data_IF_965606085447
#
_entry.id   IF_965606085447
#
_cell.length_a   1.000
_cell.length_b   1.000
_cell.length_c   1.000
_cell.angle_alpha   90.00
_cell.angle_beta   90.00
_cell.angle_gamma   90.00
#
_symmetry.space_group_name_H-M   'P 1'
#
loop_
_entity.id
_entity.type
_entity.pdbx_description
1 polymer ?
#
# COMPACT_ATOMS: atom_id res chain seq x y z
N UNK A 1 -22.03 30.44 -48.32
CA UNK A 1 -21.70 29.50 -47.63
C UNK A 1 -21.96 28.24 -48.03
N UNK A 2 -21.48 27.27 -48.89
CA UNK A 2 -22.22 25.92 -48.96
C UNK A 2 -22.03 24.49 -47.77
N UNK A 3 -23.30 24.28 -47.36
CA UNK A 3 -23.11 23.48 -45.94
C UNK A 3 -22.26 22.50 -45.82
N UNK A 4 -21.34 21.82 -46.89
CA UNK A 4 -20.10 21.54 -47.06
C UNK A 4 -18.76 22.23 -46.42
N UNK A 5 -18.80 23.17 -46.34
CA UNK A 5 -17.88 24.38 -46.52
C UNK A 5 -18.24 24.18 -44.31
N UNK A 6 -19.20 24.20 -43.94
CA UNK A 6 -19.47 24.50 -42.56
C UNK A 6 -19.05 22.75 -42.12
N UNK A 7 -19.48 21.82 -42.35
CA UNK A 7 -19.09 20.15 -41.96
C UNK A 7 -17.71 19.87 -42.05
N UNK A 8 -16.95 20.85 -43.04
CA UNK A 8 -15.54 20.39 -43.66
C UNK A 8 -15.11 21.10 -41.83
N UNK A 9 -15.81 22.63 -41.85
CA UNK A 9 -14.81 23.22 -40.65
C UNK A 9 -14.70 22.39 -39.21
N UNK A 10 -16.23 21.90 -39.04
CA UNK A 10 -16.79 21.53 -37.87
C UNK A 10 -15.44 20.37 -37.94
N UNK A 11 -15.35 19.38 -38.77
CA UNK A 11 -14.55 18.16 -39.52
C UNK A 11 -12.87 18.40 -38.44
N UNK A 12 -12.70 19.52 -39.20
CA UNK A 12 -11.14 20.44 -38.72
C UNK A 12 -10.93 20.61 -37.57
N UNK A 13 -11.91 21.63 -37.11
CA UNK A 13 -12.28 21.48 -35.68
C UNK A 13 -12.11 20.51 -34.76
N UNK A 14 -12.61 19.70 -34.91
CA UNK A 14 -12.73 18.23 -33.91
C UNK A 14 -11.67 17.24 -33.76
N UNK A 15 -10.96 17.21 -35.00
CA UNK A 15 -10.13 16.42 -35.08
C UNK A 15 -8.71 17.29 -34.50
N UNK A 16 -8.47 18.51 -34.51
CA UNK A 16 -7.82 19.32 -34.13
C UNK A 16 -7.86 19.27 -32.49
N UNK A 17 -9.09 19.40 -31.80
CA UNK A 17 -9.15 19.14 -30.39
C UNK A 17 -8.69 17.59 -30.24
N UNK A 18 -8.61 16.43 -31.02
CA UNK A 18 -8.43 15.54 -30.47
C UNK A 18 -7.19 15.39 -30.47
N UNK A 19 -6.86 15.68 -31.54
CA UNK A 19 -5.10 15.95 -31.80
C UNK A 19 -4.25 16.59 -30.14
N UNK A 20 -4.86 18.10 -30.10
CA UNK A 20 -4.38 18.57 -29.01
C UNK A 20 -4.80 17.37 -27.64
N UNK A 21 -6.12 17.05 -27.53
CA UNK A 21 -5.69 16.14 -26.22
C UNK A 21 -4.84 14.89 -26.01
N UNK A 22 -4.71 14.37 -27.34
CA UNK A 22 -3.74 13.15 -27.39
C UNK A 22 -1.84 13.83 -26.83
N UNK A 23 -1.52 14.67 -28.21
CA UNK A 23 -0.23 15.46 -27.39
C UNK A 23 -0.29 16.29 -25.94
N UNK A 24 -1.28 17.04 -25.27
CA UNK A 24 -1.47 17.33 -24.19
C UNK A 24 -1.30 16.26 -23.15
N UNK A 25 -1.95 14.85 -22.88
CA UNK A 25 -1.56 13.52 -22.31
C UNK A 25 -0.76 12.93 -22.92
N UNK A 26 0.39 12.76 -23.75
CA UNK A 26 1.40 12.58 -24.22
C UNK A 26 2.65 13.28 -23.40
N UNK A 27 2.46 14.54 -23.29
CA UNK A 27 3.28 15.39 -23.22
C UNK A 27 3.18 15.49 -21.21
N UNK A 28 2.10 15.29 -20.55
CA UNK A 28 2.03 15.30 -19.37
C UNK A 28 1.94 14.13 -18.67
N UNK A 29 1.82 13.14 -19.40
CA UNK A 29 2.83 11.97 -18.94
C UNK A 29 3.91 11.66 -18.99
N UNK A 30 4.61 12.16 -20.44
CA UNK A 30 5.83 12.26 -20.41
C UNK A 30 6.93 12.85 -18.89
N UNK A 31 6.34 14.29 -18.59
CA UNK A 31 6.16 15.15 -17.74
C UNK A 31 6.33 14.14 -15.93
N UNK A 32 5.24 13.87 -15.48
CA UNK A 32 5.72 12.80 -14.52
C UNK A 32 6.37 11.51 -14.57
N UNK A 33 6.79 10.43 -15.67
CA UNK A 33 7.95 10.25 -15.75
C UNK A 33 8.90 10.38 -15.33
N UNK A 34 9.34 11.69 -15.82
CA UNK A 34 10.69 12.63 -15.61
C UNK A 34 10.59 12.99 -14.67
N UNK A 35 9.60 13.35 -13.32
CA UNK A 35 9.48 14.30 -12.14
C UNK A 35 10.72 13.59 -11.26
N UNK A 36 11.55 14.36 -10.80
CA UNK A 36 12.77 14.54 -9.78
C UNK A 36 12.16 14.96 -8.52
N UNK A 37 11.33 15.67 -8.44
CA UNK A 37 11.27 16.09 -7.01
C UNK A 37 10.15 15.23 -6.37
N UNK A 38 10.07 15.20 -5.25
CA UNK A 38 9.32 14.52 -4.47
C UNK A 38 7.73 14.93 -4.38
N UNK A 39 6.33 14.88 -4.50
CA UNK A 39 5.19 15.44 -3.99
C UNK A 39 4.48 14.65 -2.95
N UNK A 40 5.40 14.06 -2.03
CA UNK A 40 4.81 13.71 -0.58
C UNK A 40 5.41 14.38 0.32
N UNK A 41 4.92 14.39 1.43
CA UNK A 41 5.99 14.31 2.80
C UNK A 41 5.63 13.11 3.41
N UNK A 42 6.99 12.97 4.53
CA UNK A 42 6.50 11.75 5.31
C UNK A 42 6.34 11.69 6.78
N UNK A 43 6.02 11.07 7.74
CA UNK A 43 5.30 11.01 8.92
C UNK A 43 5.83 9.86 9.67
N UNK A 44 6.31 9.99 11.42
CA UNK A 44 6.43 8.35 11.54
C UNK A 44 5.46 8.14 12.22
N UNK A 45 5.13 6.47 11.96
CA UNK A 45 3.92 5.81 12.67
C UNK A 45 4.68 4.53 13.56
N UNK A 46 3.66 4.17 14.21
CA UNK A 46 3.89 2.88 14.70
C UNK A 46 3.66 1.75 14.84
N UNK A 47 4.01 0.61 15.27
CA UNK A 47 3.25 -0.59 14.91
C UNK A 47 3.98 -1.33 16.44
N UNK A 48 3.02 -1.01 18.17
CA UNK A 48 3.43 -1.17 19.10
C UNK A 48 4.88 0.01 19.13
N UNK A 49 5.90 -0.21 19.55
CA UNK A 49 7.14 0.04 19.89
C UNK A 49 7.55 0.29 18.59
N UNK A 50 7.03 -0.16 17.67
CA UNK A 50 8.42 0.17 16.32
C UNK A 50 8.11 0.92 15.34
N UNK A 51 8.80 2.19 14.95
CA UNK A 51 8.78 3.37 14.10
C UNK A 51 8.91 2.64 13.13
N UNK A 52 7.98 3.33 12.00
CA UNK A 52 7.89 3.29 10.81
C UNK A 52 8.02 4.43 9.95
N UNK A 53 8.10 4.99 8.72
CA UNK A 53 8.15 6.12 8.09
C UNK A 53 7.39 5.76 6.86
N UNK A 54 5.69 6.57 7.25
CA UNK A 54 4.67 6.64 6.21
C UNK A 54 4.99 7.80 5.18
N UNK A 55 4.27 7.64 4.10
CA UNK A 55 4.45 8.49 3.22
C UNK A 55 2.59 9.49 2.81
N UNK A 56 2.64 10.71 2.70
CA UNK A 56 1.79 11.42 2.48
C UNK A 56 0.53 10.62 1.83
N UNK A 57 -0.32 10.50 1.61
CA UNK A 57 -1.42 9.78 0.39
C UNK A 57 -0.92 10.46 -1.19
N UNK A 58 -1.06 9.10 -1.72
CA UNK A 58 -0.43 9.00 -3.42
C UNK A 58 -1.50 8.92 -4.34
N UNK A 59 -1.17 9.14 -5.53
CA UNK A 59 -2.78 8.59 -6.65
C UNK A 59 -1.94 7.21 -7.03
N UNK A 60 -3.11 6.00 -7.02
CA UNK A 60 -2.84 4.77 -7.15
C UNK A 60 -1.48 4.50 -8.40
N UNK A 61 -1.92 5.85 -9.79
CA UNK A 61 -0.97 5.75 -11.05
C UNK A 61 0.28 6.13 -10.87
N UNK A 62 0.69 6.42 -9.77
CA UNK A 62 1.86 7.75 -9.83
C UNK A 62 2.75 6.78 -9.34
N UNK A 63 3.23 5.98 -10.65
CA UNK A 63 4.81 5.16 -10.57
C UNK A 63 5.92 5.85 -10.23
N UNK A 64 5.96 6.79 -10.48
CA UNK A 64 7.36 7.71 -10.16
C UNK A 64 7.57 7.83 -8.56
N UNK A 65 6.08 8.59 -8.48
CA UNK A 65 6.79 8.58 -6.99
C UNK A 65 6.46 8.00 -5.69
N UNK A 66 6.01 6.51 -6.36
CA UNK A 66 6.50 5.31 -5.93
C UNK A 66 8.01 4.78 -5.91
N UNK A 67 8.45 4.89 -7.17
CA UNK A 67 9.85 4.91 -7.36
C UNK A 67 10.96 5.95 -6.48
N UNK A 68 10.49 7.19 -6.87
CA UNK A 68 11.35 8.14 -5.54
C UNK A 68 11.68 7.61 -4.39
N UNK A 69 10.59 7.29 -3.47
CA UNK A 69 10.10 7.06 -1.97
C UNK A 69 11.46 4.93 -2.54
N UNK A 70 11.24 4.51 -3.71
CA UNK A 70 12.20 3.07 -3.03
C UNK A 70 13.44 3.66 -3.21
N UNK A 71 13.84 5.25 -3.79
CA UNK A 71 15.09 5.73 -4.08
C UNK A 71 14.97 6.40 -2.95
N UNK A 72 14.73 6.90 -2.58
CA UNK A 72 14.96 7.52 -0.88
C UNK A 72 14.87 6.58 0.35
N UNK A 73 14.60 5.76 0.30
CA UNK A 73 14.64 4.50 1.54
C UNK A 73 14.72 3.01 1.12
N UNK A 74 15.82 3.28 -0.11
CA UNK A 74 16.22 1.67 -0.69
C UNK A 74 16.54 0.42 0.70
N UNK A 75 16.00 -0.41 0.28
CA UNK A 75 16.17 -1.94 0.95
C UNK A 75 17.66 -1.99 1.31
N UNK A 76 18.10 -1.94 2.22
CA UNK A 76 19.48 -1.88 3.42
C UNK A 76 20.18 -0.88 2.97
N UNK A 77 19.34 0.94 2.64
CA UNK A 77 19.69 1.66 3.06
C UNK A 77 19.53 2.30 4.60
N UNK A 78 20.46 2.67 5.04
CA UNK A 78 20.65 3.79 6.79
C UNK A 78 19.68 4.85 6.71
N UNK A 79 19.38 5.13 7.87
CA UNK A 79 18.67 6.10 8.10
C UNK A 79 18.71 6.16 9.43
N UNK A 80 18.81 8.17 10.07
CA UNK A 80 18.85 8.37 11.47
C UNK A 80 17.50 8.87 11.82
N UNK A 81 16.68 8.11 12.91
CA UNK A 81 15.22 8.39 12.92
C UNK A 81 15.30 8.50 14.64
N UNK A 82 14.22 9.59 15.20
CA UNK A 82 14.23 10.09 16.56
C UNK A 82 13.39 8.91 17.05
N UNK A 83 13.57 7.96 17.89
CA UNK A 83 12.95 7.14 19.08
C UNK A 83 12.89 7.89 19.88
N UNK A 84 11.78 7.40 20.80
CA UNK A 84 11.36 7.26 22.20
C UNK A 84 11.84 6.17 23.15
N UNK A 85 12.84 6.57 24.52
CA UNK A 85 13.61 5.68 25.04
C UNK A 85 12.73 5.96 26.04
N UNK A 86 13.67 5.38 27.50
CA UNK A 86 13.34 5.09 28.71
C UNK A 86 13.48 6.60 29.35
N UNK A 87 14.79 6.83 28.90
CA UNK A 87 15.15 8.26 29.06
C UNK A 87 15.26 9.35 28.08
N UNK A 88 13.86 9.76 27.21
CA UNK A 88 13.63 10.36 26.13
C UNK A 88 13.68 10.12 24.90
N UNK A 89 13.76 11.32 23.66
CA UNK A 89 13.80 11.35 22.36
C UNK A 89 15.42 11.06 21.94
N UNK A 90 15.93 9.80 21.44
CA UNK A 90 16.94 9.11 21.06
C UNK A 90 17.20 9.42 19.67
N UNK A 91 18.05 9.59 18.65
CA UNK A 91 18.80 9.29 17.77
C UNK A 91 19.34 8.25 17.51
N UNK A 92 18.38 7.38 16.69
CA UNK A 92 19.01 6.17 16.32
C UNK A 92 19.53 5.48 14.69
N UNK A 93 20.50 5.29 14.30
CA UNK A 93 20.27 4.88 13.21
C UNK A 93 19.87 3.36 12.62
N UNK A 94 18.92 3.13 12.01
CA UNK A 94 18.18 2.14 11.32
C UNK A 94 18.39 2.03 9.50
N UNK A 95 17.82 0.85 9.27
CA UNK A 95 18.09 0.23 8.18
C UNK A 95 16.66 -0.26 7.67
N UNK A 96 16.52 -0.01 6.48
CA UNK A 96 15.43 -0.18 5.86
C UNK A 96 15.18 -1.50 5.46
N UNK A 97 14.40 -2.51 6.10
CA UNK A 97 13.93 -3.83 5.71
C UNK A 97 13.23 -4.03 4.62
N UNK A 98 12.34 -2.95 4.43
CA UNK A 98 10.82 -3.24 3.67
C UNK A 98 10.26 -2.29 2.99
N UNK A 99 9.69 -2.09 2.14
CA UNK A 99 9.22 -1.21 1.40
C UNK A 99 7.33 -1.52 0.87
N UNK A 100 6.78 -1.18 2.25
CA UNK A 100 5.32 -1.47 1.87
C UNK A 100 3.97 -0.86 1.09
N UNK A 101 3.15 -0.97 0.80
CA UNK A 101 1.99 -0.67 -0.39
C UNK A 101 0.93 -0.61 0.62
N UNK A 102 -0.02 0.36 0.35
CA UNK A 102 -1.36 0.13 1.19
C UNK A 102 -2.40 0.98 0.74
N UNK A 103 -3.74 1.04 0.37
CA UNK A 103 -4.99 1.35 0.15
C UNK A 103 -5.07 2.06 1.53
N UNK A 104 -5.17 4.15 1.06
CA UNK A 104 -5.57 4.64 2.32
C UNK A 104 -7.01 4.82 1.79
N UNK A 105 -7.44 5.04 0.75
CA UNK A 105 -9.01 5.65 0.13
C UNK A 105 -9.42 4.27 -1.34
N UNK A 106 -10.55 4.13 -1.07
CA UNK A 106 -11.31 3.11 -2.17
C UNK A 106 -12.00 3.91 -3.18
N UNK A 107 -12.04 3.41 -4.46
CA UNK A 107 -12.40 3.96 -5.70
C UNK A 107 -14.20 4.81 -5.06
N UNK A 108 -14.22 5.94 -6.02
CA UNK A 108 -13.38 6.77 -7.20
C UNK A 108 -12.19 7.35 -6.84
N UNK A 109 -11.88 7.88 -5.36
CA UNK A 109 -11.20 9.04 -4.38
C UNK A 109 -9.60 8.04 -4.44
N UNK A 110 -8.92 6.72 -4.92
CA UNK A 110 -8.43 6.02 -4.67
C UNK A 110 -7.12 6.46 -4.34
N UNK A 111 -6.33 6.30 -3.19
CA UNK A 111 -5.44 6.49 -2.41
C UNK A 111 -4.28 5.52 -1.85
N UNK A 112 -2.77 5.68 -2.35
CA UNK A 112 -2.13 4.45 -1.83
C UNK A 112 -1.24 4.95 -0.96
N UNK A 113 -0.81 4.49 0.19
CA UNK A 113 0.49 5.11 1.25
C UNK A 113 1.42 4.18 1.06
N UNK A 114 2.81 4.96 0.64
CA UNK A 114 4.14 3.91 1.14
C UNK A 114 5.01 3.95 2.08
N UNK A 115 4.92 3.05 2.71
CA UNK A 115 5.47 2.95 4.48
C UNK A 115 7.16 2.11 4.42
N UNK A 116 8.00 2.44 4.74
CA UNK A 116 9.37 1.94 5.03
C UNK A 116 9.78 1.59 6.41
N UNK A 117 10.16 0.17 6.64
CA UNK A 117 9.97 -0.60 8.05
C UNK A 117 11.68 -0.68 8.33
N UNK A 118 11.81 -1.10 9.26
CA UNK A 118 13.12 -1.12 9.76
C UNK A 118 13.67 -2.62 10.00
N UNK A 119 14.84 -2.91 10.24
CA UNK A 119 15.37 -4.13 9.71
C UNK A 119 15.31 -4.89 11.58
N UNK A 120 15.95 -3.71 12.69
CA UNK A 120 15.76 -3.57 14.09
C UNK A 120 14.75 -4.30 14.78
N UNK A 121 13.69 -4.26 14.23
CA UNK A 121 12.08 -4.55 15.11
C UNK A 121 11.89 -5.57 13.86
N UNK A 122 12.72 -6.29 12.73
CA UNK A 122 11.88 -7.46 11.53
C UNK A 122 11.71 -8.78 12.57
N UNK A 123 10.73 -8.89 13.15
CA UNK A 123 10.31 -10.24 13.12
C UNK A 123 9.67 -10.29 14.68
N UNK A 124 10.10 -9.39 14.97
CA UNK A 124 9.83 -8.97 16.96
C UNK A 124 8.24 -8.83 16.82
N UNK A 125 7.43 -8.77 16.02
CA UNK A 125 5.87 -8.47 16.22
C UNK A 125 5.50 -9.97 16.04
N UNK A 126 5.87 -10.87 16.26
CA UNK A 126 5.35 -12.34 16.37
C UNK A 126 6.12 -13.09 17.17
N UNK A 127 5.36 -13.99 17.70
CA UNK A 127 3.97 -14.59 17.31
C UNK A 127 2.75 -13.27 17.98
N UNK A 128 1.28 -13.28 17.04
CA UNK A 128 0.82 -12.53 17.25
C UNK A 128 -0.80 -13.33 17.17
N UNK A 129 -1.52 -13.24 17.94
CA UNK A 129 -3.36 -13.50 17.74
C UNK A 129 -3.74 -12.25 18.13
N UNK A 130 -5.02 -12.12 16.65
CA UNK A 130 -5.86 -10.66 16.89
C UNK A 130 -6.98 -11.58 16.77
N UNK A 131 -8.38 -11.40 17.81
CA UNK A 131 -9.93 -11.50 17.22
C UNK A 131 -10.03 -10.74 16.20
N UNK A 132 -10.58 -11.71 15.76
CA UNK A 132 -11.51 -10.80 14.51
C UNK A 132 -13.04 -11.29 14.21
N UNK A 133 -14.08 -10.72 13.34
CA UNK A 133 -14.74 -10.84 12.94
C UNK A 133 -14.96 -11.27 11.27
N UNK A 134 -14.39 -12.63 10.68
CA UNK A 134 -14.84 -13.07 9.45
C UNK A 134 -15.74 -13.73 9.29
N UNK A 135 -15.62 -14.00 7.45
CA UNK A 135 -16.12 -15.35 6.85
C UNK A 135 -15.95 -16.49 6.93
N UNK A 136 -16.55 -17.79 6.78
CA UNK A 136 -16.34 -19.10 7.30
C UNK A 136 -16.15 -19.51 8.59
N UNK A 137 -16.70 -18.59 9.60
CA UNK A 137 -16.82 -18.80 11.06
C UNK A 137 -15.04 -18.19 11.26
N UNK A 138 -14.12 -17.49 11.06
CA UNK A 138 -13.11 -17.62 11.25
C UNK A 138 -13.47 -16.50 12.55
N UNK A 139 -12.87 -16.89 13.46
CA UNK A 139 -12.47 -15.64 14.45
C UNK A 139 -11.23 -14.95 15.12
N UNK A 140 -10.56 -15.68 14.64
CA UNK A 140 -9.31 -15.28 14.93
C UNK A 140 -8.09 -15.00 13.98
N UNK A 141 -6.91 -14.01 13.86
CA UNK A 141 -5.61 -14.57 12.84
C UNK A 141 -4.70 -14.35 13.44
N UNK A 142 -4.07 -15.46 13.46
CA UNK A 142 -2.28 -16.22 13.68
C UNK A 142 -1.25 -15.66 13.07
N UNK A 143 -0.27 -14.75 13.12
CA UNK A 143 0.60 -14.28 12.60
C UNK A 143 1.68 -14.98 13.07
N UNK A 144 2.58 -15.65 12.51
CA UNK A 144 4.19 -15.86 13.11
C UNK A 144 5.21 -15.27 11.96
N UNK A 145 6.49 -15.60 12.04
CA UNK A 145 7.29 -15.75 11.09
C UNK A 145 7.19 -16.79 9.88
N UNK A 146 6.43 -17.59 9.85
CA UNK A 146 5.93 -18.26 8.81
C UNK A 146 4.90 -18.31 7.33
N UNK A 147 4.33 -16.97 8.29
CA UNK A 147 2.73 -16.68 7.54
C UNK A 147 1.63 -16.18 8.53
N UNK A 148 0.64 -16.34 7.85
CA UNK A 148 -1.02 -16.17 8.13
C UNK A 148 -1.58 -17.54 8.60
N UNK A 149 -2.49 -17.40 9.84
CA UNK A 149 -3.31 -18.85 9.60
C UNK A 149 -4.42 -17.90 10.23
N UNK A 150 -6.04 -18.09 9.73
CA UNK A 150 -6.84 -18.09 9.88
C UNK A 150 -7.63 -19.23 11.33
N UNK A 151 -8.47 -19.26 12.41
CA UNK A 151 -8.74 -20.09 12.88
C UNK A 151 -10.21 -19.50 13.06
N UNK A 152 -11.13 -21.09 12.98
CA UNK A 152 -12.49 -20.48 13.93
C UNK A 152 -12.62 -21.21 15.74
N UNK A 153 -13.58 -20.96 15.98
CA UNK A 153 -13.84 -20.94 17.48
C UNK A 153 -13.43 -22.24 17.84
N UNK A 154 -13.08 -23.23 17.22
CA UNK A 154 -12.55 -24.44 17.83
C UNK A 154 -11.12 -24.56 17.85
N UNK A 155 -10.23 -23.28 17.53
CA UNK A 155 -8.95 -23.43 16.84
C UNK A 155 -9.02 -24.14 15.72
N UNK A 156 -9.45 -24.58 14.74
CA UNK A 156 -9.16 -25.55 13.83
C UNK A 156 -8.59 -24.36 12.74
N UNK A 157 -7.71 -24.70 11.75
CA UNK A 157 -6.90 -24.59 10.77
C UNK A 157 -8.35 -24.40 9.75
N UNK A 158 -8.78 -22.97 9.47
CA UNK A 158 -9.62 -22.88 8.26
C UNK A 158 -8.72 -22.35 6.94
N UNK A 159 -7.62 -21.90 7.51
CA UNK A 159 -6.94 -21.39 6.39
C UNK A 159 -5.59 -21.38 6.64
N UNK A 160 -5.01 -20.86 5.90
CA UNK A 160 -3.29 -20.54 5.79
C UNK A 160 -2.59 -20.35 4.52
N UNK A 161 -1.24 -19.16 4.95
CA UNK A 161 -0.81 -18.90 3.99
C UNK A 161 0.77 -18.39 4.19
N UNK A 162 1.75 -19.05 3.49
CA UNK A 162 3.09 -18.24 4.06
C UNK A 162 3.30 -16.66 3.00
N UNK A 163 4.03 -15.89 3.96
CA UNK A 163 4.34 -14.29 3.44
C UNK A 163 4.42 -14.53 1.94
N UNK A 164 5.65 -15.60 1.60
CA UNK A 164 5.94 -14.88 0.14
C UNK A 164 5.04 -15.02 -0.67
N UNK A 165 3.50 -15.98 -0.42
CA UNK A 165 2.36 -15.97 -1.64
C UNK A 165 1.06 -15.72 -0.78
N UNK A 166 1.34 -14.82 0.07
CA UNK A 166 0.18 -13.77 0.67
C UNK A 166 0.05 -12.66 0.21
N UNK A 167 -1.35 -12.65 -0.55
CA UNK A 167 -2.03 -11.41 -0.97
C UNK A 167 -2.89 -10.99 -0.13
N UNK A 168 -2.92 -10.07 0.19
CA UNK A 168 -4.03 -9.08 0.73
C UNK A 168 -4.25 -7.77 0.28
N UNK A 169 -5.66 -7.74 0.71
CA UNK A 169 -6.58 -6.55 -0.12
C UNK A 169 -6.82 -5.83 1.43
N UNK A 170 -6.66 -4.32 1.32
CA UNK A 170 -7.33 -3.62 2.73
C UNK A 170 -8.50 -2.57 1.89
N UNK A 171 -9.52 -2.44 2.38
CA UNK A 171 -10.40 -1.78 2.07
C UNK A 171 -11.75 -1.53 3.22
N UNK A 172 -13.13 -1.55 3.48
CA UNK A 172 -13.68 -1.25 4.71
C UNK A 172 -13.64 -3.10 5.17
N UNK A 173 -12.88 -3.78 4.43
CA UNK A 173 -12.14 -5.26 5.16
C UNK A 173 -10.86 -5.61 4.63
N UNK A 174 -10.57 -6.79 5.82
CA UNK A 174 -9.14 -7.04 4.94
C UNK A 174 -9.92 -8.20 4.10
N UNK A 175 -8.84 -9.07 2.88
CA UNK A 175 -9.60 -9.86 1.98
C UNK A 175 -7.71 -10.29 2.20
N UNK A 176 -7.55 -12.09 2.32
CA UNK A 176 -6.36 -12.69 2.49
C UNK A 176 -6.92 -13.62 1.59
N UNK A 177 -5.83 -13.39 0.33
CA UNK A 177 -5.80 -14.78 -0.74
C UNK A 177 -4.58 -15.57 -1.15
N UNK A 178 -4.16 -17.02 -0.40
CA UNK A 178 -3.63 -17.76 -0.77
C UNK A 178 -4.15 -19.23 -0.81
N UNK A 179 -2.92 -20.29 -1.35
CA UNK A 179 -3.04 -21.33 -1.88
C UNK A 179 -4.60 -22.06 -2.13
N UNK A 180 -5.06 -20.80 -3.65
CA UNK A 180 -6.25 -20.97 -3.91
C UNK A 180 -7.50 -20.52 -3.57
N UNK A 181 -7.64 -19.99 -2.20
CA UNK A 181 -9.05 -19.87 -1.45
C UNK A 181 -8.82 -18.50 -1.00
N UNK A 182 -9.39 -17.64 -0.06
CA UNK A 182 -9.63 -16.28 0.05
C UNK A 182 -10.57 -16.64 1.38
N UNK A 183 -9.98 -16.09 2.28
CA UNK A 183 -10.48 -15.68 3.96
C UNK A 183 -10.55 -13.99 3.93
N UNK A 184 -11.89 -13.47 4.15
CA UNK A 184 -12.17 -11.97 4.88
C UNK A 184 -12.99 -11.37 6.07
N UNK A 185 -12.22 -10.73 6.71
CA UNK A 185 -12.31 -10.21 8.23
C UNK A 185 -12.69 -8.56 8.32
N UNK A 186 -13.71 -7.91 9.39
CA UNK A 186 -13.33 -7.14 9.37
C UNK A 186 -12.16 -6.39 10.58
N UNK A 187 -12.42 -5.11 10.08
CA UNK A 187 -10.97 -4.82 11.21
C UNK A 187 -11.05 -3.45 11.73
N UNK A 188 -10.48 -2.61 12.26
CA UNK A 188 -10.42 -1.41 12.85
C UNK A 188 -9.77 -1.16 12.14
N UNK A 189 -9.66 0.69 11.04
CA UNK A 189 -8.62 1.17 10.56
C UNK A 189 -7.23 1.79 11.11
N UNK A 190 -6.42 1.54 11.05
CA UNK A 190 -5.06 1.65 11.55
C UNK A 190 -4.63 0.57 12.48
N UNK A 191 -4.96 -0.62 12.44
CA UNK A 191 -4.80 -1.46 13.81
C UNK A 191 -3.63 -1.77 13.07
N UNK A 192 -3.19 -2.53 14.13
CA UNK A 192 -1.65 -3.24 14.19
C UNK A 192 -2.31 -4.46 13.02
N UNK A 193 -2.78 -5.38 12.69
CA UNK A 193 -3.44 -6.43 12.27
C UNK A 193 -3.13 -5.66 10.68
N UNK A 194 -3.02 -4.76 9.95
CA UNK A 194 -3.43 -4.21 9.00
C UNK A 194 -2.25 -3.69 8.57
N UNK A 195 -1.37 -3.21 9.26
CA UNK A 195 0.01 -2.92 8.85
C UNK A 195 1.30 -4.08 8.89
N UNK A 196 1.07 -5.44 9.95
CA UNK A 196 1.58 -6.31 9.55
C UNK A 196 1.25 -6.52 7.94
N UNK A 197 -0.02 -7.19 7.63
CA UNK A 197 -0.13 -7.33 6.59
C UNK A 197 0.12 -6.47 5.36
N UNK A 198 0.35 -5.36 5.73
CA UNK A 198 1.17 -4.12 4.95
C UNK A 198 2.57 -4.89 4.72
N UNK A 199 3.34 -4.57 5.97
CA UNK A 199 4.74 -4.94 6.00
C UNK A 199 5.10 -5.98 5.02
N UNK A 200 4.62 -7.26 5.75
CA UNK A 200 4.67 -8.77 5.11
C UNK A 200 4.21 -9.26 4.26
N UNK A 201 2.98 -8.97 3.71
CA UNK A 201 2.11 -9.60 2.40
C UNK A 201 2.45 -8.32 1.24
N UNK A 202 1.25 -8.91 -0.04
CA UNK A 202 1.86 -8.47 -1.15
C UNK A 202 0.43 -7.75 -1.34
N UNK A 203 0.19 -6.63 -1.12
CA UNK A 203 -1.00 -5.90 -1.69
C UNK A 203 -1.19 -6.00 -3.28
N UNK A 204 -2.59 -6.45 -3.34
CA UNK A 204 -3.30 -6.68 -4.49
C UNK A 204 -4.79 -6.72 -4.35
N UNK A 205 -5.36 -5.17 -4.99
CA UNK A 205 -6.92 -4.63 -5.22
C UNK A 205 -7.33 -6.06 -5.57
N UNK A 206 -8.04 -6.70 -4.58
CA UNK A 206 -9.08 -7.85 -5.25
C UNK A 206 -10.51 -6.90 -4.93
N UNK A 207 -11.30 -6.99 -6.59
CA UNK A 207 -12.56 -6.71 -6.79
C UNK A 207 -13.48 -7.83 -6.57
N UNK A 208 -14.23 -7.11 -5.86
CA UNK A 208 -15.59 -8.38 -5.72
C UNK A 208 -16.84 -7.36 -5.90
#
# INVERSE_FOLDING_TARGET
>A
MSDDTGILLFLGAGALVLLLIVVFGVLSSRRKKRATSRTWTVRTGWIGEQPFIESSDLAPDDSRQEELFRQTYPIGGSLTITVTDENGPVQREVHVSRVGRSLRAGFPQAKIGLTAYFREWEGSEFPVVFPVKGSDKVVAIEMDAAGVTARDAASATVWTSPWSTLLFSNGPDIVLAGGGTTVRFEYADGSTIEELLIKYGTLRQMHF
#
